data_IF_031420032888
#
_entry.id   IF_031420032888
#
_cell.length_a   1.000
_cell.length_b   1.000
_cell.length_c   1.000
_cell.angle_alpha   90.00
_cell.angle_beta   90.00
_cell.angle_gamma   90.00
#
_symmetry.space_group_name_H-M   'P 1'
#
loop_
_entity.id
_entity.type
_entity.pdbx_description
1 polymer ?
#
# COMPACT_ATOMS: atom_id res chain seq x y z
N UNK A 1 7.78 -4.09 15.40
CA UNK A 1 6.85 -4.97 14.55
C UNK A 1 6.51 -4.32 13.02
N UNK A 2 6.83 -5.05 12.52
CA UNK A 2 6.17 -4.68 11.02
C UNK A 2 4.81 -4.62 10.38
N UNK A 3 4.41 -5.52 10.52
CA UNK A 3 2.77 -4.84 11.28
C UNK A 3 2.23 -3.38 10.97
N UNK A 4 2.73 -3.20 12.75
CA UNK A 4 2.18 -1.70 12.60
C UNK A 4 2.72 -0.54 11.52
N UNK A 5 3.62 -0.94 10.90
CA UNK A 5 4.26 -0.42 10.04
C UNK A 5 3.51 -0.20 8.32
N UNK A 6 2.57 -1.23 8.12
CA UNK A 6 1.52 -1.52 6.50
C UNK A 6 0.59 -0.19 6.92
N UNK A 7 0.06 0.49 5.50
CA UNK A 7 -0.50 0.84 5.11
C UNK A 7 -1.40 0.39 3.92
N UNK A 8 -3.01 -0.39 4.27
CA UNK A 8 -3.69 -0.73 3.63
C UNK A 8 -4.52 0.27 2.56
N UNK A 9 -4.46 0.34 1.22
CA UNK A 9 -4.65 1.12 0.52
C UNK A 9 -6.22 0.36 0.05
N UNK A 10 -7.11 1.27 0.00
CA UNK A 10 -8.71 1.16 0.13
C UNK A 10 -9.47 1.97 -0.92
N UNK A 11 -10.52 2.33 0.11
CA UNK A 11 -11.63 3.48 -1.44
C UNK A 11 -10.99 4.53 -0.56
N UNK A 12 -10.82 5.05 0.37
CA UNK A 12 -10.44 6.77 0.66
C UNK A 12 -9.44 7.59 -0.48
N UNK A 13 -9.76 9.13 -0.04
CA UNK A 13 -9.09 9.46 -1.13
C UNK A 13 -7.22 9.09 -0.92
N UNK A 14 -6.31 9.70 -1.70
CA UNK A 14 -4.98 9.43 -1.89
C UNK A 14 -4.21 9.86 -0.47
N UNK A 15 -5.09 11.59 -0.11
CA UNK A 15 -4.11 12.18 0.77
C UNK A 15 -4.24 11.64 1.90
N UNK A 16 -5.48 10.62 2.58
CA UNK A 16 -5.47 10.12 3.67
C UNK A 16 -4.57 8.72 3.73
N UNK A 17 -4.17 8.25 3.05
CA UNK A 17 -3.02 7.50 2.69
C UNK A 17 -1.99 7.96 2.88
N UNK A 18 -1.70 9.20 2.12
CA UNK A 18 -0.27 9.86 2.06
C UNK A 18 0.16 10.47 3.56
N UNK A 19 -1.15 10.53 4.64
CA UNK A 19 -0.93 11.41 5.51
C UNK A 19 -0.49 9.71 6.74
N UNK A 20 -1.24 9.37 6.42
CA UNK A 20 -0.90 7.80 7.62
C UNK A 20 0.57 7.64 7.42
N UNK A 21 1.19 7.38 6.07
CA UNK A 21 2.24 7.18 5.64
C UNK A 21 3.68 8.28 6.10
N UNK A 22 3.24 9.72 6.34
CA UNK A 22 4.02 10.47 6.91
C UNK A 22 4.00 10.09 8.53
N UNK A 23 2.75 9.78 8.75
CA UNK A 23 2.40 9.94 10.06
C UNK A 23 3.81 8.69 10.77
N UNK A 24 3.57 7.70 10.20
CA UNK A 24 4.38 6.65 10.29
C UNK A 24 5.90 7.14 10.39
N UNK A 25 6.66 7.45 9.42
CA UNK A 25 7.94 7.52 9.39
C UNK A 25 7.75 9.45 10.57
N UNK A 26 7.36 9.97 10.21
CA UNK A 26 7.39 11.14 11.73
C UNK A 26 7.56 10.58 12.98
N UNK A 27 6.95 9.25 13.48
CA UNK A 27 6.81 8.50 14.39
C UNK A 27 7.82 7.61 14.75
N UNK A 28 8.75 7.64 13.32
CA UNK A 28 10.20 6.82 13.64
C UNK A 28 10.48 5.76 12.85
N UNK A 29 9.25 5.49 12.22
CA UNK A 29 9.56 4.34 11.72
C UNK A 29 10.42 4.03 10.38
N UNK A 30 11.02 3.67 9.96
CA UNK A 30 12.42 3.57 9.62
C UNK A 30 11.79 2.80 7.66
N UNK A 31 11.23 2.04 7.93
CA UNK A 31 10.33 1.49 6.57
C UNK A 31 8.68 0.86 6.54
N UNK A 32 8.48 1.99 5.62
CA UNK A 32 6.40 1.77 5.35
C UNK A 32 5.98 0.83 4.43
N UNK A 33 5.09 -0.21 4.86
CA UNK A 33 5.07 -1.13 3.81
C UNK A 33 3.39 -0.81 3.19
N UNK A 34 3.41 -0.41 1.69
CA UNK A 34 2.15 -0.05 1.27
C UNK A 34 1.53 -1.22 0.60
N UNK A 35 0.42 -1.42 0.84
CA UNK A 35 -0.25 -2.65 0.08
C UNK A 35 -1.86 -2.21 -0.42
N UNK A 36 -2.09 -3.18 -1.78
CA UNK A 36 -2.86 -2.87 -2.19
C UNK A 36 -3.41 -3.96 -2.98
N UNK A 37 -4.06 -3.99 -3.02
CA UNK A 37 -4.99 -5.09 -4.10
C UNK A 37 -6.32 -4.70 -5.43
N UNK A 38 -6.27 -5.30 -6.38
CA UNK A 38 -6.73 -5.25 -7.42
C UNK A 38 -7.19 -3.70 -7.83
N UNK A 39 -8.28 -2.95 -7.60
CA UNK A 39 -8.48 -1.54 -8.33
C UNK A 39 -7.56 -0.62 -8.07
N UNK A 40 -7.47 -0.97 -6.29
CA UNK A 40 -6.96 -0.76 -5.65
C UNK A 40 -5.04 -0.03 -5.61
N UNK A 41 -4.43 -1.02 -6.76
CA UNK A 41 -2.50 -0.42 -7.00
C UNK A 41 -2.72 0.60 -7.78
N UNK A 42 -3.16 1.07 -8.07
CA UNK A 42 -2.94 2.54 -9.19
C UNK A 42 -2.46 3.19 -8.14
N UNK A 43 -3.79 3.08 -7.01
CA UNK A 43 -3.65 4.07 -5.81
C UNK A 43 -2.66 4.45 -5.06
N UNK A 44 -2.11 2.73 -5.07
CA UNK A 44 -1.31 3.01 -3.96
C UNK A 44 0.45 3.47 -4.70
N UNK A 45 0.66 3.50 -5.79
CA UNK A 45 1.86 4.01 -6.96
C UNK A 45 1.50 5.42 -6.59
N UNK A 46 0.08 5.67 -6.68
CA UNK A 46 -0.36 7.15 -6.76
C UNK A 46 0.74 7.92 -5.07
N UNK A 47 -0.13 7.38 -4.11
CA UNK A 47 0.23 7.47 -2.53
C UNK A 47 1.98 7.50 -2.44
N UNK A 48 1.84 6.64 -3.07
CA UNK A 48 4.27 6.56 -2.75
C UNK A 48 4.67 7.72 -3.66
N UNK A 49 4.45 7.92 -4.51
CA UNK A 49 4.96 9.10 -5.53
C UNK A 49 4.33 10.55 -4.79
N UNK A 50 3.31 10.49 -4.27
CA UNK A 50 2.49 12.15 -3.44
C UNK A 50 3.95 12.02 -2.07
N UNK A 51 4.08 11.02 -1.40
CA UNK A 51 4.94 10.99 -0.21
C UNK A 51 6.36 11.02 -0.68
N UNK A 52 7.28 10.57 -1.79
CA UNK A 52 8.52 11.07 -1.96
C UNK A 52 8.63 12.21 -2.76
N UNK A 53 7.77 12.91 -3.54
CA UNK A 53 7.97 13.73 -4.48
C UNK A 53 7.74 15.01 -3.94
N UNK A 54 6.44 15.32 -2.61
CA UNK A 54 6.16 16.51 -2.34
C UNK A 54 6.18 16.55 -0.89
N UNK A 55 6.46 15.58 0.04
CA UNK A 55 6.33 15.20 1.61
C UNK A 55 7.71 15.12 2.25
N UNK A 56 8.07 13.75 1.76
CA UNK A 56 9.52 13.28 1.98
C UNK A 56 10.76 13.09 0.97
N UNK A 57 11.29 13.67 0.31
CA UNK A 57 12.41 13.57 -0.45
C UNK A 57 13.20 12.16 -0.60
N UNK A 58 13.40 12.21 0.75
CA UNK A 58 14.70 11.76 1.14
C UNK A 58 14.15 10.05 1.31
N UNK A 59 12.72 9.65 1.43
CA UNK A 59 12.05 8.11 0.98
C UNK A 59 12.37 7.76 -0.09
N UNK A 60 13.11 6.52 -0.16
CA UNK A 60 12.83 5.71 -1.20
C UNK A 60 12.17 4.57 -1.22
N UNK A 61 12.34 3.92 -2.70
CA UNK A 61 11.75 3.01 -2.97
C UNK A 61 12.28 1.70 -2.60
N UNK A 62 12.24 0.66 -1.19
CA UNK A 62 13.64 -0.14 -1.33
C UNK A 62 12.50 -1.31 -2.26
N UNK A 63 11.55 -1.71 -2.10
CA UNK A 63 11.42 -2.93 -2.95
C UNK A 63 9.59 -2.73 -3.30
N UNK A 64 9.52 -3.76 -4.41
CA UNK A 64 7.93 -3.81 -4.56
C UNK A 64 8.02 -5.65 -4.93
N UNK A 65 6.99 -5.96 -4.54
CA UNK A 65 6.54 -7.25 -4.57
C UNK A 65 5.12 -7.06 -5.10
N UNK A 66 4.81 -8.33 -5.99
CA UNK A 66 3.60 -8.59 -6.69
C UNK A 66 3.39 -9.94 -6.49
N UNK A 67 1.83 -9.93 -6.31
CA UNK A 67 1.35 -11.69 -6.25
C UNK A 67 -0.14 -11.59 -7.03
N UNK A 68 -0.29 -12.48 -6.30
CA UNK A 68 -2.08 -13.32 -6.78
C UNK A 68 -2.80 -13.86 -5.48
N UNK A 69 -3.97 -12.85 -4.62
CA UNK A 69 -4.52 -13.31 -3.89
C UNK A 69 -6.18 -14.39 -4.58
N UNK A 70 -6.23 -15.29 -4.06
CA UNK A 70 -7.44 -15.96 -4.42
C UNK A 70 -8.85 -15.34 -3.40
N UNK A 71 -9.82 -15.01 -3.92
CA UNK A 71 -10.85 -14.52 -2.98
C UNK A 71 -11.99 -15.57 -3.33
N UNK A 72 -12.65 -15.80 -1.75
CA UNK A 72 -13.46 -16.35 -2.22
C UNK A 72 -14.52 -15.80 -2.76
N UNK A 73 -15.70 -16.92 -3.60
CA UNK A 73 -17.09 -17.12 -4.20
C UNK A 73 -17.26 -15.79 -3.15
N UNK A 74 -18.23 -14.72 -3.78
CA UNK A 74 -19.42 -13.75 -3.26
C UNK A 74 -20.57 -14.62 -2.65
N UNK A 75 -21.13 -15.53 -4.10
CA UNK A 75 -22.25 -16.05 -3.61
C UNK A 75 -22.36 -17.79 -3.49
N UNK A 76 -23.14 -18.47 -3.03
CA UNK A 76 -23.37 -20.06 -2.90
C UNK A 76 -22.86 -20.37 -4.41
N UNK A 77 -22.32 -21.09 -4.74
CA UNK A 77 -22.14 -21.78 -5.71
C UNK A 77 -21.31 -20.88 -7.13
N UNK A 78 -21.16 -19.82 -6.39
CA UNK A 78 -20.14 -19.05 -7.32
C UNK A 78 -18.54 -19.26 -7.31
N UNK A 79 -17.42 -19.56 -8.59
CA UNK A 79 -16.37 -19.64 -8.56
C UNK A 79 -15.63 -18.44 -7.67
N UNK A 80 -14.18 -18.52 -7.20
CA UNK A 80 -13.50 -18.16 -6.59
C UNK A 80 -13.15 -16.56 -7.15
N UNK A 81 -12.02 -15.73 -7.63
CA UNK A 81 -11.81 -15.09 -8.06
C UNK A 81 -10.35 -15.01 -7.79
N UNK A 82 -9.65 -14.51 -8.71
CA UNK A 82 -7.46 -14.60 -8.54
C UNK A 82 -7.85 -12.66 -8.59
N UNK A 83 -7.32 -12.13 -7.34
CA UNK A 83 -6.85 -10.63 -7.69
C UNK A 83 -5.44 -10.38 -7.74
N UNK A 84 -5.21 -9.39 -8.20
CA UNK A 84 -3.86 -9.29 -8.07
C UNK A 84 -3.12 -8.51 -6.97
N UNK A 85 -2.45 -8.44 -6.69
CA UNK A 85 -1.63 -7.84 -5.14
C UNK A 85 -0.36 -7.09 -5.29
N UNK A 86 0.01 -5.80 -4.42
CA UNK A 86 1.24 -5.07 -4.85
C UNK A 86 1.43 -4.96 -3.31
N UNK A 87 3.15 -4.84 -3.37
CA UNK A 87 3.34 -4.23 -1.74
C UNK A 87 4.14 -3.39 -1.82
N UNK A 88 4.59 -2.36 -1.82
CA UNK A 88 5.84 -1.41 -2.03
C UNK A 88 6.05 -0.94 -0.54
N UNK A 89 7.43 -1.58 -0.27
CA UNK A 89 8.29 -1.19 1.27
C UNK A 89 8.65 0.00 0.81
N UNK A 90 8.58 1.38 1.79
CA UNK A 90 9.19 2.21 1.48
C UNK A 90 10.33 2.42 2.51
N UNK A 91 11.44 2.61 2.47
CA UNK A 91 12.61 3.19 3.21
C UNK A 91 13.26 4.60 3.61
N UNK A 92 13.49 5.13 4.82
CA UNK A 92 13.62 6.09 5.22
C UNK A 92 15.14 6.17 5.60
#
# INVERSE_FOLDING_TARGET
MSESNAVLIGNKPVMNYVLACITLFHGGAKEVNVKARGRSISQAVDVVEVVRRRFLPDVKVKCIGIGTQQMPARTEGGSPSNVSTVEITLQR
#
